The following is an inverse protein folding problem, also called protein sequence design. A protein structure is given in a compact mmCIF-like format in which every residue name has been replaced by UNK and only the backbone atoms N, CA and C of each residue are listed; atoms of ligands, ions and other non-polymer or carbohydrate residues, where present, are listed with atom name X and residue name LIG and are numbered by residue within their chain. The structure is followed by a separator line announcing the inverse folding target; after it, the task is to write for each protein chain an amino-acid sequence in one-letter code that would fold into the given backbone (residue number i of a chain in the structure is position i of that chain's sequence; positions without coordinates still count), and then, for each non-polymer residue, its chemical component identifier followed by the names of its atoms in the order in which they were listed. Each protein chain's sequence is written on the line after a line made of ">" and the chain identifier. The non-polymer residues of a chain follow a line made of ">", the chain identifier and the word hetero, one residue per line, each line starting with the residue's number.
data_IF_934307912011
#
_entry.id   IF_934307912011
#
_cell.length_a   1.000
_cell.length_b   1.000
_cell.length_c   1.000
_cell.angle_alpha   90.00
_cell.angle_beta   90.00
_cell.angle_gamma   90.00
#
_symmetry.space_group_name_H-M   'P 1'
#
loop_
_entity.id
_entity.type
_entity.pdbx_description
1 polymer ?
#
# COMPACT_ATOMS: atom_id res chain seq x y z
N UNK A 1 14.75 6.60 -40.60
CA UNK A 1 14.92 5.83 -39.30
C UNK A 1 16.42 5.88 -38.68
N UNK A 2 16.21 6.67 -37.35
CA UNK A 2 17.41 6.25 -36.44
C UNK A 2 16.69 6.94 -35.15
N UNK A 3 16.88 6.12 -33.65
CA UNK A 3 17.19 6.55 -32.98
C UNK A 3 16.84 5.25 -31.48
N UNK A 4 16.92 4.21 -32.33
CA UNK A 4 17.00 2.89 -30.75
C UNK A 4 17.96 2.69 -30.97
N UNK A 5 19.21 3.43 -31.04
CA UNK A 5 20.67 2.86 -30.34
C UNK A 5 20.70 3.88 -28.88
N UNK A 6 20.44 5.48 -29.43
CA UNK A 6 20.20 5.84 -28.01
C UNK A 6 19.50 5.85 -27.01
N UNK A 7 18.34 5.37 -27.42
CA UNK A 7 17.56 4.84 -26.29
C UNK A 7 18.21 3.79 -25.48
N UNK A 8 18.37 2.52 -26.32
CA UNK A 8 19.10 1.87 -25.33
C UNK A 8 20.45 1.63 -24.72
N UNK A 9 21.22 3.08 -25.09
CA UNK A 9 22.52 3.17 -24.92
C UNK A 9 22.10 3.92 -23.05
N UNK A 10 20.86 4.98 -23.31
CA UNK A 10 20.51 5.80 -21.89
C UNK A 10 20.25 4.93 -20.74
N UNK A 11 19.27 3.75 -20.90
CA UNK A 11 18.53 2.59 -20.28
C UNK A 11 19.72 1.72 -19.93
N UNK A 12 20.76 1.21 -20.80
CA UNK A 12 21.88 0.68 -20.32
C UNK A 12 23.32 1.34 -19.36
N UNK A 13 23.13 2.78 -19.53
CA UNK A 13 23.71 3.79 -18.48
C UNK A 13 23.23 3.74 -17.11
N UNK A 14 21.78 3.86 -17.18
CA UNK A 14 20.92 3.90 -15.71
C UNK A 14 21.01 2.85 -15.15
N UNK A 15 20.75 1.10 -16.13
CA UNK A 15 21.28 0.17 -15.08
C UNK A 15 22.37 -0.46 -15.17
N UNK A 16 23.89 0.13 -15.51
CA UNK A 16 25.22 -0.07 -14.94
C UNK A 16 25.68 0.63 -14.19
N UNK A 17 24.59 2.32 -13.88
CA UNK A 17 25.04 2.70 -12.47
C UNK A 17 24.14 2.19 -11.78
N UNK A 18 24.53 1.20 -10.95
CA UNK A 18 24.36 0.73 -9.34
C UNK A 18 24.09 1.63 -8.51
N UNK A 19 23.61 2.89 -8.33
CA UNK A 19 23.48 3.66 -7.59
C UNK A 19 22.96 3.65 -6.22
N UNK A 20 23.65 3.63 -5.20
CA UNK A 20 23.16 3.42 -4.03
C UNK A 20 22.72 5.00 -3.64
N UNK A 21 21.80 5.61 -4.28
CA UNK A 21 20.55 6.97 -3.71
C UNK A 21 20.31 7.03 -2.66
N UNK A 22 21.13 7.56 -1.49
CA UNK A 22 20.94 8.09 -0.73
C UNK A 22 20.19 9.58 -0.66
N UNK A 23 19.20 9.24 -0.57
CA UNK A 23 18.30 10.35 0.05
C UNK A 23 19.00 11.53 -0.63
N UNK A 24 17.85 11.89 -1.79
CA UNK A 24 18.00 13.25 -2.41
C UNK A 24 16.05 13.46 -2.47
N UNK A 25 15.73 14.99 -1.96
CA UNK A 25 14.30 15.07 -1.69
C UNK A 25 13.60 14.85 -3.09
N UNK A 26 12.88 13.99 -2.43
CA UNK A 26 11.67 13.36 -3.36
C UNK A 26 10.25 15.05 -3.44
N UNK A 27 10.46 15.81 -3.84
CA UNK A 27 9.81 17.23 -3.35
C UNK A 27 9.75 17.68 -5.07
N UNK A 28 9.91 17.20 -6.41
CA UNK A 28 10.05 17.76 -7.52
C UNK A 28 8.52 18.04 -7.53
N UNK A 29 7.49 18.88 -7.63
CA UNK A 29 6.51 19.32 -8.20
C UNK A 29 6.49 19.21 -9.93
N UNK A 30 6.26 17.87 -10.54
CA UNK A 30 5.82 18.33 -11.80
C UNK A 30 4.05 17.43 -11.67
N UNK A 31 3.55 16.57 -10.76
CA UNK A 31 2.20 16.43 -10.53
C UNK A 31 1.50 16.73 -9.04
N UNK A 32 1.13 17.59 -9.33
CA UNK A 32 0.12 18.23 -8.27
C UNK A 32 -1.19 17.40 -8.74
N UNK A 33 -1.40 16.47 -7.40
CA UNK A 33 -2.42 15.33 -7.68
C UNK A 33 -3.83 16.30 -6.71
N UNK A 34 -4.85 17.07 -7.82
CA UNK A 34 -6.23 17.56 -6.76
C UNK A 34 -6.64 17.24 -5.89
N UNK A 35 -6.44 15.62 -5.53
CA UNK A 35 -7.28 14.59 -4.64
C UNK A 35 -6.57 13.48 -4.43
N UNK A 36 -6.80 12.44 -3.47
CA UNK A 36 -6.65 11.36 -3.33
C UNK A 36 -7.12 10.73 -4.04
N UNK A 37 -8.25 10.33 -4.69
CA UNK A 37 -8.74 9.81 -5.95
C UNK A 37 -8.08 10.46 -7.18
N UNK A 38 -7.50 11.50 -7.48
CA UNK A 38 -7.03 12.18 -8.57
C UNK A 38 -5.63 11.21 -8.52
N UNK A 39 -4.60 11.43 -7.37
CA UNK A 39 -3.69 10.69 -7.00
C UNK A 39 -3.75 9.31 -7.56
N UNK A 40 -4.50 8.29 -6.67
CA UNK A 40 -5.04 6.67 -6.45
C UNK A 40 -4.90 6.65 -8.31
N UNK A 41 -5.81 7.41 -8.87
CA UNK A 41 -5.86 7.08 -10.77
C UNK A 41 -4.32 7.46 -11.68
N UNK A 42 -3.90 8.40 -11.29
CA UNK A 42 -2.88 9.20 -11.93
C UNK A 42 -1.27 8.27 -11.69
N UNK A 43 -1.45 8.46 -10.27
CA UNK A 43 0.11 7.99 -9.45
C UNK A 43 0.42 6.64 -9.90
N UNK A 44 2.08 6.35 -10.71
CA UNK A 44 2.49 5.07 -10.63
C UNK A 44 2.43 4.04 -9.25
N UNK A 45 2.54 2.81 -9.91
CA UNK A 45 3.05 2.09 -8.83
C UNK A 45 3.80 2.59 -7.59
N UNK A 46 4.75 2.76 -8.20
CA UNK A 46 5.88 3.19 -7.06
C UNK A 46 6.20 4.36 -6.35
N UNK A 47 5.21 5.41 -6.59
CA UNK A 47 4.98 6.71 -6.28
C UNK A 47 3.67 6.56 -4.83
N UNK A 48 2.66 5.19 -5.53
CA UNK A 48 1.89 4.73 -4.14
C UNK A 48 2.95 4.13 -3.56
N UNK A 49 3.71 3.03 -3.50
CA UNK A 49 4.54 2.53 -2.96
C UNK A 49 5.07 3.24 -2.00
N UNK A 50 5.93 3.94 -2.18
CA UNK A 50 6.40 5.31 -1.60
C UNK A 50 5.87 6.01 -0.53
N UNK A 51 4.95 6.29 -0.96
CA UNK A 51 3.65 7.18 -0.11
C UNK A 51 3.16 6.52 1.16
N UNK A 52 2.82 5.19 0.92
CA UNK A 52 2.06 4.45 1.37
C UNK A 52 2.93 3.35 2.64
N UNK A 53 4.34 3.22 2.40
CA UNK A 53 5.35 2.98 2.74
C UNK A 53 5.66 3.70 4.11
N UNK A 54 5.83 4.96 3.30
CA UNK A 54 6.37 6.41 4.85
C UNK A 54 5.72 6.25 5.34
N UNK A 55 3.45 6.72 4.97
CA UNK A 55 2.66 7.12 5.94
C UNK A 55 2.22 6.18 6.85
N UNK A 56 1.92 4.51 6.08
CA UNK A 56 1.10 3.35 6.76
C UNK A 56 2.29 2.83 7.71
N UNK A 57 3.32 3.01 8.05
CA UNK A 57 4.28 2.50 8.56
C UNK A 57 3.94 2.12 10.29
N UNK A 58 3.86 0.68 10.56
CA UNK A 58 3.57 0.33 12.22
C UNK A 58 4.44 1.45 13.50
N UNK A 59 5.43 2.14 12.78
CA UNK A 59 6.43 3.03 13.48
C UNK A 59 5.23 4.22 13.61
N UNK A 60 4.26 4.07 12.66
CA UNK A 60 4.03 6.23 12.81
C UNK A 60 2.49 5.76 13.33
N UNK A 61 1.76 4.65 12.78
CA UNK A 61 0.09 4.20 13.52
C UNK A 61 0.16 3.07 14.06
N UNK A 62 0.63 2.78 15.15
CA UNK A 62 0.51 1.52 16.11
C UNK A 62 -0.86 0.56 15.60
N UNK A 63 -0.87 -0.50 15.70
CA UNK A 63 -1.25 -2.08 15.61
C UNK A 63 -3.01 -1.70 15.49
N UNK A 64 -3.15 -0.92 17.28
CA UNK A 64 -4.06 -0.83 18.02
C UNK A 64 -4.94 0.75 17.29
N UNK A 65 -4.32 1.36 16.19
CA UNK A 65 -4.73 2.52 16.16
C UNK A 65 -5.48 2.29 14.59
N UNK A 66 -4.71 1.10 13.29
CA UNK A 66 -4.84 1.01 12.67
C UNK A 66 -6.22 -0.52 12.05
N UNK A 67 -5.93 -0.89 13.36
CA UNK A 67 -6.72 -2.03 13.01
C UNK A 67 -8.25 -2.22 13.00
N UNK A 68 -8.98 -1.26 13.58
CA UNK A 68 -10.29 -0.99 13.71
C UNK A 68 -10.51 -0.06 12.78
N UNK A 69 -9.21 0.32 11.75
CA UNK A 69 -9.37 1.79 10.75
C UNK A 69 -9.67 0.60 9.39
N UNK A 70 -8.99 -0.89 9.22
CA UNK A 70 -9.06 -2.07 8.97
C UNK A 70 -9.91 -2.04 8.09
N UNK A 71 -10.50 -2.92 8.74
CA UNK A 71 -11.94 -3.18 9.67
C UNK A 71 -13.16 -2.43 9.32
N UNK A 72 -13.12 -1.16 9.62
CA UNK A 72 -13.99 -0.33 8.66
C UNK A 72 -13.91 0.00 7.54
N UNK A 73 -13.07 0.12 6.71
CA UNK A 73 -12.41 0.25 5.39
C UNK A 73 -12.49 -0.96 4.44
N UNK A 74 -12.31 -2.27 5.06
CA UNK A 74 -12.78 -3.69 4.13
C UNK A 74 -14.17 -4.16 4.46
N UNK A 75 -14.93 -3.52 5.69
CA UNK A 75 -16.52 -3.45 5.76
C UNK A 75 -17.44 -2.75 4.63
N UNK A 76 -16.71 -1.67 4.31
CA UNK A 76 -16.85 -1.06 2.90
C UNK A 76 -16.81 -0.80 1.75
N UNK A 77 -15.37 -1.62 1.76
CA UNK A 77 -15.58 -2.35 0.16
C UNK A 77 -15.79 -3.47 -0.51
N UNK A 78 -16.31 -2.68 -1.89
CA UNK A 78 -17.25 -3.80 -2.47
C UNK A 78 -16.69 -5.19 -2.78
N UNK A 79 -17.66 -6.26 -2.55
CA UNK A 79 -16.91 -7.40 -2.75
C UNK A 79 -15.92 -7.44 -3.34
N UNK A 80 -16.40 -7.77 -5.00
CA UNK A 80 -15.43 -8.23 -5.85
C UNK A 80 -13.83 -7.32 -5.58
N UNK A 81 -13.90 -5.81 -5.07
CA UNK A 81 -12.72 -5.46 -4.61
C UNK A 81 -12.01 -5.89 -3.27
N UNK A 82 -12.79 -6.37 -2.65
CA UNK A 82 -12.33 -7.03 -1.48
C UNK A 82 -11.45 -8.68 -1.78
N UNK A 83 -12.00 -9.07 -2.65
CA UNK A 83 -11.58 -10.33 -3.23
C UNK A 83 -10.21 -9.87 -3.79
N UNK A 84 -10.33 -9.19 -4.48
CA UNK A 84 -8.97 -8.75 -5.36
C UNK A 84 -7.75 -8.59 -3.79
N UNK A 85 -7.96 -7.63 -3.04
CA UNK A 85 -7.49 -7.66 -1.72
C UNK A 85 -7.03 -8.79 -1.39
N UNK A 86 -8.05 -9.82 -0.95
CA UNK A 86 -7.42 -11.23 -0.22
C UNK A 86 -6.68 -11.77 -1.19
N UNK A 87 -6.56 -11.71 -2.52
CA UNK A 87 -5.97 -12.66 -3.42
C UNK A 87 -4.18 -12.27 -3.62
N UNK A 88 -4.14 -10.67 -3.81
CA UNK A 88 -3.10 -10.15 -3.81
C UNK A 88 -2.59 -10.30 -2.06
N UNK A 89 -2.93 -10.37 -1.23
CA UNK A 89 -1.98 -10.67 0.08
C UNK A 89 -1.86 -12.31 0.31
N UNK A 90 -2.57 -13.20 -0.09
CA UNK A 90 -2.50 -14.01 -0.56
C UNK A 90 -0.84 -14.60 -1.45
N UNK A 91 -1.29 -13.98 -2.43
CA UNK A 91 -0.11 -13.83 -3.74
C UNK A 91 1.39 -13.58 -2.97
N UNK A 92 1.63 -12.53 -2.32
CA UNK A 92 2.54 -11.92 -1.96
C UNK A 92 3.11 -13.17 -0.18
N UNK A 93 1.92 -12.90 0.52
CA UNK A 93 2.48 -14.27 1.26
C UNK A 93 2.90 -15.16 1.08
N UNK A 94 2.21 -15.92 -0.13
CA UNK A 94 2.74 -17.32 -0.69
C UNK A 94 4.13 -16.88 -0.91
N UNK A 95 4.82 -15.73 -1.61
CA UNK A 95 5.89 -15.87 -2.34
C UNK A 95 6.90 -15.39 -0.95
N UNK A 96 6.61 -15.54 -0.01
CA UNK A 96 7.34 -15.45 1.16
C UNK A 96 7.25 -17.11 1.94
N UNK A 97 6.40 -18.18 1.10
CA UNK A 97 6.90 -18.95 1.35
C UNK A 97 5.66 -19.53 2.94
N UNK A 98 4.64 -18.46 2.97
CA UNK A 98 3.28 -18.57 4.12
C UNK A 98 2.07 -19.20 2.79
N UNK A 99 1.67 -20.73 3.86
CA UNK A 99 0.70 -21.29 3.07
C UNK A 99 -1.02 -20.77 3.70
N UNK A 100 -1.29 -20.68 2.44
CA UNK A 100 -3.13 -20.59 2.44
C UNK A 100 -3.56 -21.13 3.69
N UNK A 101 -3.52 -22.67 3.25
CA UNK A 101 -3.91 -23.54 4.72
C UNK A 101 -3.37 -23.07 6.07
N UNK A 102 -2.33 -22.68 6.03
CA UNK A 102 -1.51 -22.68 7.56
C UNK A 102 -2.05 -20.41 7.79
N UNK A 103 -2.04 -20.21 7.17
CA UNK A 103 -2.73 -18.86 7.23
C UNK A 103 -4.00 -18.96 7.09
N UNK A 104 -4.96 -19.70 7.01
CA UNK A 104 -6.58 -20.02 7.34
C UNK A 104 -6.69 -20.50 8.91
N UNK A 105 -6.13 -21.18 9.18
CA UNK A 105 -5.87 -21.90 10.99
C UNK A 105 -5.32 -20.87 11.95
N UNK A 106 -4.17 -20.12 11.02
CA UNK A 106 -3.56 -19.43 12.26
C UNK A 106 -4.27 -17.91 12.83
N UNK A 107 -5.16 -17.23 11.33
CA UNK A 107 -5.79 -16.42 11.78
C UNK A 107 -7.51 -16.77 11.75
N UNK A 108 -7.68 -17.92 12.53
CA UNK A 108 -9.12 -18.41 12.22
C UNK A 108 -9.94 -17.59 11.27
N UNK A 109 -9.63 -18.08 9.97
CA UNK A 109 -10.83 -17.70 9.14
C UNK A 109 -11.69 -18.29 8.40
N UNK A 110 -12.71 -18.20 8.02
CA UNK A 110 -13.39 -19.00 7.61
C UNK A 110 -13.07 -20.13 6.14
N UNK A 111 -12.50 -19.60 5.80
CA UNK A 111 -11.66 -19.38 4.42
C UNK A 111 -10.67 -19.28 4.09
N UNK A 112 -9.76 -19.48 3.10
CA UNK A 112 -8.59 -19.76 2.37
C UNK A 112 -9.25 -19.08 1.28
N UNK A 113 -9.89 -19.28 0.71
CA UNK A 113 -10.45 -19.05 -0.85
C UNK A 113 -11.28 -17.63 -0.74
N UNK A 114 -10.23 -16.62 -1.74
CA UNK A 114 -10.75 -14.94 -1.80
C UNK A 114 -12.21 -14.66 -2.07
N UNK A 115 -12.32 -15.90 -3.15
CA UNK A 115 -14.05 -14.79 -3.29
C UNK A 115 -15.10 -15.61 -2.33
N UNK A 116 -14.58 -16.08 -1.69
CA UNK A 116 -15.50 -16.39 0.28
C UNK A 116 -14.89 -15.41 1.01
N UNK A 117 -14.24 -14.87 1.17
CA UNK A 117 -13.97 -14.37 2.60
C UNK A 117 -14.99 -12.89 2.71
N UNK A 118 -15.31 -13.63 4.01
CA UNK A 118 -16.28 -11.86 4.67
C UNK A 118 -15.10 -11.19 4.93
N UNK A 119 -15.46 -10.00 5.41
CA UNK A 119 -15.08 -8.77 5.33
C UNK A 119 -14.42 -9.13 6.87
N UNK A 120 -14.47 -9.95 7.56
CA UNK A 120 -13.42 -10.06 9.12
C UNK A 120 -12.69 -10.89 8.71
N UNK A 121 -12.58 -11.69 7.75
CA UNK A 121 -11.86 -12.57 7.59
C UNK A 121 -10.51 -12.00 6.60
N UNK A 122 -10.50 -11.02 5.81
CA UNK A 122 -10.34 -10.18 4.82
C UNK A 122 -9.30 -9.09 6.13
N UNK A 123 -10.12 -8.51 7.41
CA UNK A 123 -9.57 -7.55 7.84
C UNK A 123 -8.58 -8.65 8.66
N UNK A 124 -8.31 -9.56 9.35
CA UNK A 124 -7.91 -10.79 9.99
C UNK A 124 -6.81 -10.51 9.49
N UNK A 125 -6.85 -10.96 8.26
CA UNK A 125 -5.54 -11.03 7.24
C UNK A 125 -4.79 -9.87 7.06
N UNK A 126 -5.19 -8.54 6.65
CA UNK A 126 -5.33 -7.20 6.47
C UNK A 126 -4.11 -6.49 7.94
N UNK A 127 -4.50 -6.92 9.21
CA UNK A 127 -4.11 -6.71 10.53
C UNK A 127 -2.64 -7.34 10.25
N UNK A 128 -2.95 -9.13 10.06
CA UNK A 128 -1.81 -9.73 10.31
C UNK A 128 -0.38 -9.32 9.30
N UNK A 129 -1.34 -8.91 7.85
CA UNK A 129 0.23 -8.55 7.28
C UNK A 129 0.79 -7.22 7.70
N UNK A 130 -0.05 -6.73 8.07
CA UNK A 130 0.22 -5.10 8.61
C UNK A 130 1.12 -5.16 9.66
N UNK A 131 1.15 -6.07 10.33
CA UNK A 131 2.00 -6.51 11.93
C UNK A 131 3.39 -7.04 11.34
N UNK A 132 2.95 -8.38 10.61
CA UNK A 132 3.91 -8.82 9.99
C UNK A 132 4.68 -8.90 8.97
N UNK A 133 4.15 -8.42 7.88
CA UNK A 133 5.01 -8.40 6.87
C UNK A 133 4.43 -6.69 6.49
N UNK A 134 4.84 -5.51 7.02
CA UNK A 134 4.52 -4.15 7.04
C UNK A 134 4.82 -4.10 4.90
N UNK A 135 5.74 -4.37 4.93
CA UNK A 135 6.23 -4.50 3.19
C UNK A 135 5.44 -4.86 2.19
N UNK A 136 4.31 -5.74 2.38
CA UNK A 136 3.28 -6.46 1.51
C UNK A 136 2.61 -5.68 1.80
N UNK A 137 2.24 -5.36 3.22
CA UNK A 137 1.23 -4.64 3.25
C UNK A 137 0.92 -3.09 2.74
N UNK A 138 2.48 -2.79 2.37
CA UNK A 138 2.53 -1.50 1.51
C UNK A 138 2.31 -2.08 -0.19
N UNK A 139 2.99 -3.05 -0.56
CA UNK A 139 2.93 -3.84 -1.66
C UNK A 139 1.13 -3.40 -2.17
N UNK A 140 1.02 -4.51 -1.40
CA UNK A 140 -1.00 -4.47 -1.72
C UNK A 140 -1.68 -3.47 -1.85
N UNK A 141 -1.61 -2.35 -0.73
CA UNK A 141 -2.03 -0.97 -1.28
C UNK A 141 -1.60 0.06 -2.52
N UNK A 142 0.02 -0.30 -2.52
CA UNK A 142 0.00 -0.01 -4.10
C UNK A 142 0.13 -0.58 -5.33
N UNK A 143 -0.86 -1.67 -5.08
CA UNK A 143 -1.35 -2.73 -6.51
C UNK A 143 -3.25 -2.11 -6.60
N UNK A 144 -3.85 -2.07 -5.16
CA UNK A 144 -5.37 -1.74 -5.13
C UNK A 144 -6.05 -0.65 -4.98
N UNK A 145 -6.39 0.03 -6.21
CA UNK A 145 -7.06 1.26 -5.49
C UNK A 145 -8.05 1.14 -5.41
N UNK A 146 -8.85 -0.77 -5.43
CA UNK A 146 -9.94 -0.51 -4.73
C UNK A 146 -10.02 0.03 -3.45
N UNK A 147 -8.81 -0.41 -2.47
CA UNK A 147 -8.56 0.47 -0.77
C UNK A 147 -8.30 1.82 -0.76
N UNK A 148 -7.23 1.70 -1.93
CA UNK A 148 -6.62 3.50 -2.16
C UNK A 148 -8.22 4.51 -1.80
N UNK A 149 -9.02 4.18 -3.18
CA UNK A 149 -10.50 4.95 -2.88
C UNK A 149 -11.27 4.95 -0.93
N UNK A 150 -10.76 4.21 -0.04
CA UNK A 150 -11.33 3.79 0.72
C UNK A 150 -10.47 4.99 2.27
N UNK A 151 -9.07 4.77 2.03
CA UNK A 151 -8.03 5.59 2.53
C UNK A 151 -8.36 7.19 2.15
N UNK A 152 -9.43 7.52 0.89
CA UNK A 152 -9.31 8.72 1.25
C UNK A 152 -10.84 9.64 1.54
N UNK A 153 -11.52 8.57 2.62
CA UNK A 153 -12.35 8.99 3.34
C UNK A 153 -11.88 9.82 4.61
N UNK A 154 -12.57 11.43 4.87
CA UNK A 154 -12.16 11.70 5.83
C UNK A 154 -12.03 11.14 7.19
N UNK A 155 -12.67 10.34 7.58
CA UNK A 155 -12.00 9.27 9.06
C UNK A 155 -11.04 9.19 8.91
N UNK A 156 -10.43 8.26 7.62
CA UNK A 156 -8.68 7.54 7.60
C UNK A 156 -8.18 9.06 7.20
N UNK A 157 -8.46 10.33 6.55
CA UNK A 157 -8.06 11.64 6.70
C UNK A 157 -7.46 12.21 7.83
N UNK A 158 -8.17 12.05 8.58
CA UNK A 158 -8.18 12.25 10.28
C UNK A 158 -6.91 11.47 11.28
N UNK A 159 -6.99 9.79 10.90
CA UNK A 159 -6.15 9.08 11.43
C UNK A 159 -4.78 9.46 10.57
N UNK A 160 -4.25 9.54 9.33
CA UNK A 160 -3.61 9.89 8.60
C UNK A 160 -3.30 11.71 8.89
N UNK A 161 -4.21 12.28 8.94
CA UNK A 161 -4.18 13.91 9.11
C UNK A 161 -3.71 14.30 10.46
N UNK A 162 -3.41 13.36 11.56
CA UNK A 162 -2.34 13.41 12.87
C UNK A 162 -1.15 13.13 12.55
N UNK A 163 -0.50 12.21 11.40
CA UNK A 163 0.50 11.89 10.83
C UNK A 163 1.12 13.19 9.93
N UNK A 164 -0.03 14.09 9.15
CA UNK A 164 0.41 14.63 8.39
C UNK A 164 0.52 16.15 8.89
N UNK A 165 -0.20 16.68 10.28
CA UNK A 165 -0.12 17.62 10.83
C UNK A 165 1.41 17.76 11.53
N UNK A 166 1.73 16.74 12.12
CA UNK A 166 3.41 16.38 12.67
C UNK A 166 4.45 16.72 11.44
N UNK A 167 4.43 16.50 10.32
CA UNK A 167 5.11 17.14 9.08
C UNK A 167 4.86 18.28 8.63
N UNK A 168 3.80 18.80 8.70
CA UNK A 168 3.91 20.29 8.39
C UNK A 168 4.14 21.22 9.64
N UNK A 169 3.77 20.83 11.03
CA UNK A 169 4.25 21.19 11.79
C UNK A 169 5.84 21.66 12.80
N UNK A 170 6.44 20.55 11.60
CA UNK A 170 7.95 20.64 11.90
C UNK A 170 8.82 21.45 10.95
N UNK A 171 8.48 22.01 10.04
CA UNK A 171 8.51 22.98 8.99
C UNK A 171 8.60 24.65 9.21
N UNK A 172 7.48 24.57 10.24
CA UNK A 172 7.69 26.14 11.17
C UNK A 172 8.50 26.03 12.38
N UNK A 173 9.63 26.19 12.35
CA UNK A 173 11.20 26.45 13.20
C UNK A 173 12.24 26.27 12.39
#
# INVERSE_FOLDING_TARGET
>A
MYNNEQYKRQIMNDLAQGDTETMEDVSNDEHQYENFDDFAQRSSHAERRQLFGRSLHPDRIPPSQMDPELQKAIAQIKPNERDDVARAFFKHLKERGLSDRQLEQQLALATHNPNKMSADDVSKLASFVYHNHPDIFQEVMAEQPGIIKFLSNPVVAAVLGIAAAKWLGNRRK
#
